data_IF_793786924455
#
_entry.id   IF_793786924455
#
_cell.length_a   1.000
_cell.length_b   1.000
_cell.length_c   1.000
_cell.angle_alpha   90.00
_cell.angle_beta   90.00
_cell.angle_gamma   90.00
#
_symmetry.space_group_name_H-M   'P 1'
#
loop_
_entity.id
_entity.type
_entity.pdbx_description
1 polymer ?
#
# COMPACT_ATOMS: atom_id res chain seq x y z
N UNK A 1 -2.82 -6.02 -3.23
CA UNK A 1 -3.19 -4.87 -3.07
C UNK A 1 -4.06 -4.22 -3.84
N UNK A 2 -4.20 -3.36 -4.80
CA UNK A 2 -4.46 -2.94 -5.50
C UNK A 2 -5.62 -3.57 -6.82
N UNK A 3 -6.07 -4.33 -6.25
CA UNK A 3 -6.75 -5.59 -7.62
C UNK A 3 -8.37 -5.07 -7.48
N UNK A 4 -8.31 -3.35 -7.91
CA UNK A 4 -9.78 -2.48 -8.36
C UNK A 4 -10.42 -3.97 -9.45
N UNK A 5 -11.70 -4.00 -9.78
CA UNK A 5 -12.79 -4.34 -10.75
C UNK A 5 -12.16 -4.05 -11.91
N UNK A 6 -11.65 -3.12 -12.06
CA UNK A 6 -11.26 -2.60 -13.67
C UNK A 6 -10.12 -3.17 -14.00
N UNK A 7 -9.45 -3.49 -12.84
CA UNK A 7 -7.57 -3.91 -13.35
C UNK A 7 -7.72 -5.08 -13.02
N UNK A 8 -8.17 -6.35 -12.74
CA UNK A 8 -8.14 -7.61 -12.90
C UNK A 8 -7.40 -8.73 -13.78
N UNK A 9 -8.16 -7.93 -15.01
CA UNK A 9 -6.97 -8.91 -16.14
C UNK A 9 -6.11 -8.46 -16.03
N UNK A 10 -5.53 -7.13 -15.73
CA UNK A 10 -4.04 -6.73 -15.74
C UNK A 10 -3.28 -7.75 -14.40
N UNK A 11 -3.81 -7.61 -13.42
CA UNK A 11 -3.10 -8.75 -12.47
C UNK A 11 -2.95 -10.26 -12.67
N UNK A 12 -4.06 -10.59 -13.56
CA UNK A 12 -4.50 -12.30 -13.81
C UNK A 12 -3.54 -12.28 -14.94
N UNK A 13 -3.54 -11.25 -16.29
CA UNK A 13 -1.94 -11.54 -16.97
C UNK A 13 -0.77 -11.79 -16.41
N UNK A 14 -0.91 -10.48 -15.71
CA UNK A 14 0.73 -11.17 -14.87
C UNK A 14 1.10 -12.08 -13.87
N UNK A 15 -0.48 -12.55 -13.45
CA UNK A 15 -0.05 -13.74 -12.51
C UNK A 15 0.15 -14.90 -13.57
N UNK A 16 -0.85 -14.93 -14.82
CA UNK A 16 -0.47 -16.01 -15.55
C UNK A 16 1.01 -16.09 -16.51
N UNK A 17 1.38 -14.92 -16.22
CA UNK A 17 3.13 -14.72 -16.99
C UNK A 17 3.89 -15.41 -15.69
N UNK A 18 4.21 -14.80 -14.22
CA UNK A 18 4.65 -15.54 -13.20
C UNK A 18 4.36 -17.06 -13.03
N UNK A 19 2.93 -17.64 -13.18
CA UNK A 19 2.75 -18.90 -12.75
C UNK A 19 3.38 -19.44 -13.65
N UNK A 20 3.58 -19.44 -15.37
CA UNK A 20 4.52 -20.06 -16.07
C UNK A 20 6.07 -20.35 -15.79
N UNK A 21 6.56 -18.77 -15.41
CA UNK A 21 7.85 -18.71 -15.44
C UNK A 21 8.31 -19.70 -13.86
N UNK A 22 7.52 -20.12 -13.16
CA UNK A 22 7.48 -20.69 -11.78
C UNK A 22 7.63 -22.72 -12.63
N UNK A 23 6.24 -22.86 -13.31
CA UNK A 23 6.04 -24.14 -13.57
C UNK A 23 7.61 -24.46 -14.31
N UNK A 24 7.89 -23.51 -15.46
CA UNK A 24 9.07 -24.00 -15.97
C UNK A 24 10.48 -24.05 -15.17
N UNK A 25 10.34 -23.33 -13.94
CA UNK A 25 11.63 -23.56 -12.75
C UNK A 25 11.02 -25.21 -11.83
N UNK A 26 10.17 -25.85 -12.16
CA UNK A 26 9.69 -26.87 -11.60
C UNK A 26 9.18 -26.76 -9.81
N UNK A 27 8.76 -25.77 -10.15
CA UNK A 27 7.90 -24.93 -8.57
C UNK A 27 6.46 -25.84 -8.90
N UNK A 28 6.13 -26.43 -7.88
CA UNK A 28 5.12 -27.65 -7.93
C UNK A 28 4.23 -27.05 -6.37
N UNK A 29 2.61 -27.38 -6.04
CA UNK A 29 1.91 -26.72 -7.15
C UNK A 29 1.44 -25.59 -7.10
N UNK A 30 1.39 -24.88 -8.77
CA UNK A 30 1.15 -23.25 -8.53
C UNK A 30 -0.07 -22.74 -8.85
N UNK A 31 -0.97 -22.30 -8.09
CA UNK A 31 -2.23 -21.81 -8.25
C UNK A 31 -2.37 -21.14 -9.87
N UNK A 32 -3.93 -21.85 -10.52
CA UNK A 32 -3.64 -21.07 -12.35
C UNK A 32 -4.65 -19.80 -12.14
N UNK A 33 -4.96 -19.35 -10.61
CA UNK A 33 -5.85 -18.09 -10.76
C UNK A 33 -5.43 -17.73 -8.99
N UNK A 34 -5.42 -16.43 -9.43
CA UNK A 34 -4.89 -15.63 -7.69
C UNK A 34 -6.28 -15.85 -7.34
N UNK A 35 -6.02 -15.86 -5.88
CA UNK A 35 -6.65 -16.50 -4.80
C UNK A 35 -7.68 -14.71 -4.73
N UNK A 36 -8.99 -14.04 -4.31
CA UNK A 36 -10.09 -12.85 -4.33
C UNK A 36 -10.74 -13.55 -3.27
N UNK A 37 -10.96 -14.61 -2.87
CA UNK A 37 -11.96 -14.94 -1.38
C UNK A 37 -11.76 -14.77 0.02
N UNK A 38 -10.25 -14.61 0.26
CA UNK A 38 -9.86 -14.49 1.22
C UNK A 38 -9.64 -12.50 1.71
N UNK A 39 -10.04 -12.29 2.82
CA UNK A 39 -9.02 -10.90 3.25
C UNK A 39 -7.45 -10.89 3.08
N UNK A 40 -6.96 -9.83 3.03
CA UNK A 40 -5.41 -9.76 2.95
C UNK A 40 -4.82 -10.51 4.50
N UNK A 41 -5.75 -10.35 5.28
CA UNK A 41 -4.84 -10.53 6.80
C UNK A 41 -4.68 -12.52 6.52
N UNK A 42 -6.07 -12.81 6.26
CA UNK A 42 -6.15 -14.51 5.70
C UNK A 42 -5.42 -15.10 4.94
N UNK A 43 -5.11 -14.24 3.88
CA UNK A 43 -3.84 -14.13 2.63
C UNK A 43 -2.31 -14.38 3.47
N UNK A 44 -1.97 -13.58 4.45
CA UNK A 44 -0.84 -13.39 4.65
C UNK A 44 -0.42 -14.52 6.06
N UNK A 45 -1.64 -14.97 6.73
CA UNK A 45 -1.80 -15.88 7.89
C UNK A 45 -2.17 -17.29 7.01
N UNK A 46 -1.82 -17.36 5.20
CA UNK A 46 -1.85 -18.72 4.63
C UNK A 46 -0.69 -19.38 5.16
N UNK A 47 -0.40 -20.80 5.51
CA UNK A 47 1.10 -21.52 5.34
C UNK A 47 1.40 -21.38 3.78
N UNK A 48 0.26 -21.69 2.91
CA UNK A 48 0.64 -22.37 1.64
C UNK A 48 0.98 -20.92 0.52
N UNK A 49 0.83 -20.11 0.97
CA UNK A 49 0.86 -18.60 0.30
C UNK A 49 2.05 -18.42 -0.51
N UNK A 50 1.97 -18.74 -1.56
CA UNK A 50 3.10 -18.72 -2.36
C UNK A 50 3.61 -17.28 -2.79
N UNK A 51 2.85 -16.44 -3.33
CA UNK A 51 2.69 -15.47 -4.31
C UNK A 51 1.90 -14.42 -3.51
N UNK A 52 1.95 -13.15 -2.86
CA UNK A 52 1.03 -12.19 -2.48
C UNK A 52 1.73 -10.53 -2.54
N UNK A 53 1.06 -10.19 -2.12
CA UNK A 53 1.14 -8.31 -1.57
C UNK A 53 0.95 -7.95 -0.50
N UNK A 54 2.04 -7.36 0.54
CA UNK A 54 1.85 -6.70 1.76
C UNK A 54 1.68 -5.34 1.75
N UNK A 55 0.94 -4.93 2.89
CA UNK A 55 1.25 -3.50 3.74
C UNK A 55 2.78 -3.81 4.92
N UNK A 56 3.61 -2.76 5.04
CA UNK A 56 4.81 -2.76 5.73
C UNK A 56 4.76 -2.98 6.95
N UNK A 57 3.55 -2.22 7.60
CA UNK A 57 3.39 -1.98 8.99
C UNK A 57 2.77 -3.08 9.61
N UNK A 58 1.60 -3.73 9.14
CA UNK A 58 1.46 -5.21 9.15
C UNK A 58 2.97 -6.33 9.57
N UNK A 59 3.22 -6.56 8.23
CA UNK A 59 4.60 -7.15 8.31
C UNK A 59 5.48 -6.84 9.76
N UNK A 60 5.97 -5.81 9.54
CA UNK A 60 6.85 -5.23 10.61
C UNK A 60 6.16 -5.87 12.05
N UNK A 61 4.77 -5.39 12.34
CA UNK A 61 4.14 -5.59 13.70
C UNK A 61 4.16 -7.46 13.65
N UNK A 62 3.10 -7.96 13.20
CA UNK A 62 2.79 -9.04 13.32
C UNK A 62 2.76 -10.27 12.02
N UNK A 63 3.66 -10.01 11.32
CA UNK A 63 3.88 -11.09 10.45
C UNK A 63 5.44 -11.32 9.93
N UNK A 64 6.14 -10.65 10.61
CA UNK A 64 7.49 -10.62 9.92
C UNK A 64 8.17 -12.36 10.27
N UNK A 65 7.42 -13.01 11.62
CA UNK A 65 7.93 -14.65 11.39
C UNK A 65 7.22 -15.32 10.37
N UNK A 66 6.28 -15.21 9.79
CA UNK A 66 4.95 -15.76 8.99
C UNK A 66 5.26 -15.49 7.20
N UNK A 67 5.89 -14.40 7.13
CA UNK A 67 6.12 -14.11 5.71
C UNK A 67 7.92 -13.90 5.63
N UNK A 68 7.75 -14.08 4.27
CA UNK A 68 9.43 -13.50 3.82
C UNK A 68 9.38 -12.75 2.40
N UNK A 69 10.05 -11.13 2.52
CA UNK A 69 9.76 -10.47 1.23
C UNK A 69 10.33 -10.98 0.58
N UNK A 70 10.06 -10.95 -0.46
CA UNK A 70 10.46 -11.74 -2.28
C UNK A 70 11.17 -10.32 -2.71
N UNK A 71 10.06 -9.57 -3.24
CA UNK A 71 10.73 -8.53 -3.69
C UNK A 71 9.74 -7.56 -3.47
N UNK A 72 10.34 -5.86 -3.72
CA UNK A 72 9.57 -4.43 -3.80
C UNK A 72 9.28 -3.69 -5.21
N UNK A 73 7.90 -4.06 -5.46
CA UNK A 73 7.91 -3.07 -6.87
C UNK A 73 8.02 -1.62 -6.65
N UNK A 74 8.80 -1.55 -7.79
CA UNK A 74 8.72 0.27 -7.94
C UNK A 74 7.11 0.73 -8.99
N UNK A 75 6.85 2.04 -8.45
CA UNK A 75 5.46 2.53 -9.00
C UNK A 75 6.20 3.90 -10.03
N UNK A 76 5.75 4.11 -11.09
CA UNK A 76 5.27 5.41 -11.66
C UNK A 76 4.13 6.28 -11.15
N UNK A 77 3.64 6.25 -10.24
CA UNK A 77 2.68 6.87 -9.55
C UNK A 77 3.22 8.31 -8.67
N UNK A 78 2.17 9.33 -9.25
CA UNK A 78 2.73 10.90 -8.27
C UNK A 78 2.35 10.62 -7.02
N UNK A 79 3.83 11.00 -5.87
CA UNK A 79 4.17 10.76 -4.31
C UNK A 79 4.99 9.28 -4.84
N UNK A 80 5.25 8.76 -5.59
CA UNK A 80 6.47 7.33 -5.89
C UNK A 80 7.72 8.10 -5.95
N UNK A 81 8.55 7.61 -5.53
CA UNK A 81 9.98 8.14 -6.09
C UNK A 81 11.21 6.67 -5.79
N UNK A 82 11.55 6.06 -6.61
CA UNK A 82 12.71 4.75 -6.65
C UNK A 82 11.49 3.67 -5.44
N UNK A 83 12.25 3.32 -4.58
CA UNK A 83 11.36 2.63 -3.70
C UNK A 83 10.65 2.89 -2.88
N UNK A 84 10.48 4.11 -3.07
CA UNK A 84 9.14 4.84 -1.59
C UNK A 84 8.36 5.44 -1.90
N UNK A 85 7.83 5.20 -1.57
CA UNK A 85 5.78 6.22 -1.64
C UNK A 85 5.71 6.80 -0.65
N UNK A 86 4.12 7.51 -0.81
CA UNK A 86 3.97 8.43 -0.17
C UNK A 86 2.62 8.50 0.16
N UNK A 87 1.76 8.70 1.38
CA UNK A 87 0.05 9.18 1.09
C UNK A 87 -0.33 10.13 0.91
N UNK A 88 -0.94 10.55 0.07
CA UNK A 88 -1.88 11.50 -0.51
C UNK A 88 -2.97 12.14 0.94
N UNK A 89 -2.27 13.48 1.32
CA UNK A 89 -3.49 13.80 2.39
C UNK A 89 -4.37 14.63 1.94
N UNK A 90 -5.42 14.10 1.89
CA UNK A 90 -6.90 14.34 1.17
C UNK A 90 -7.77 15.00 1.73
N UNK A 91 -8.61 16.06 1.29
CA UNK A 91 -9.54 16.87 1.59
C UNK A 91 -11.08 16.89 0.50
N UNK A 92 -12.31 17.33 0.80
CA UNK A 92 -13.01 18.04 -0.01
C UNK A 92 -12.19 19.10 -0.91
N UNK A 93 -12.51 19.37 -2.34
CA UNK A 93 -12.01 20.43 -3.51
C UNK A 93 -12.31 21.95 -2.85
N UNK A 94 -13.32 21.97 -2.41
CA UNK A 94 -13.90 23.05 -1.52
C UNK A 94 -13.61 23.56 -0.19
N UNK A 95 -12.80 22.60 0.51
CA UNK A 95 -12.07 22.98 1.87
C UNK A 95 -11.45 24.22 1.92
N UNK A 96 -11.06 25.13 2.43
CA UNK A 96 -10.37 26.07 2.90
C UNK A 96 -8.73 26.21 3.08
N UNK A 97 -8.61 25.06 4.15
CA UNK A 97 -7.75 24.65 4.45
C UNK A 97 -6.50 24.63 3.71
N UNK A 98 -5.35 25.11 3.61
CA UNK A 98 -4.39 25.06 2.41
C UNK A 98 -3.03 23.71 2.97
N UNK A 99 -3.21 23.45 4.49
CA UNK A 99 -2.25 22.80 4.95
C UNK A 99 -2.68 22.02 5.45
N UNK A 100 -1.96 20.78 6.24
CA UNK A 100 -2.08 19.71 7.02
C UNK A 100 -2.87 20.34 8.79
N UNK A 101 -1.40 21.69 8.97
CA UNK A 101 -1.37 22.00 10.42
C UNK A 101 -3.56 23.00 10.32
N UNK A 102 -3.49 23.11 8.95
CA UNK A 102 -5.12 23.67 9.64
C UNK A 102 -6.33 22.81 9.91
N UNK A 103 -5.69 21.38 9.62
CA UNK A 103 -6.96 20.40 9.63
C UNK A 103 -7.66 20.03 11.24
N UNK A 104 -6.71 21.08 12.28
CA UNK A 104 -6.86 20.76 13.57
C UNK A 104 -8.13 21.08 14.01
N UNK A 105 -8.73 20.50 14.68
CA UNK A 105 -10.24 19.77 15.83
C UNK A 105 -11.06 19.77 14.30
N UNK A 106 -10.57 19.48 13.33
CA UNK A 106 -11.45 18.54 12.13
C UNK A 106 -12.24 17.02 12.27
N UNK A 107 -12.69 16.54 11.45
CA UNK A 107 -12.99 14.76 11.58
C UNK A 107 -12.25 14.23 10.73
N UNK A 108 -11.35 13.17 10.94
CA UNK A 108 -10.58 12.46 10.25
C UNK A 108 -11.00 11.07 10.07
N UNK A 109 -10.67 10.59 8.71
CA UNK A 109 -11.46 9.36 8.76
C UNK A 109 -9.98 8.52 8.08
N UNK A 110 -9.34 6.96 8.69
CA UNK A 110 -8.52 6.36 7.55
C UNK A 110 -9.44 4.96 7.48
N UNK A 111 -8.12 4.15 6.79
CA UNK A 111 -8.62 2.92 6.51
C UNK A 111 -8.78 2.02 7.25
N UNK A 112 -7.79 1.44 7.98
CA UNK A 112 -7.58 0.56 9.52
C UNK A 112 -6.63 1.22 9.63
N UNK A 113 -6.21 0.37 11.45
CA UNK A 113 -5.60 0.59 12.17
C UNK A 113 -4.10 0.16 12.23
N UNK A 114 -4.21 -0.31 11.35
CA UNK A 114 -2.80 -1.53 11.17
C UNK A 114 -2.52 -0.64 9.82
N UNK A 115 -2.76 -0.20 8.76
CA UNK A 115 -2.40 0.09 7.81
C UNK A 115 -1.14 1.49 7.86
N UNK A 116 -0.36 0.85 7.06
CA UNK A 116 0.80 1.99 6.96
C UNK A 116 0.55 2.96 6.49
N UNK A 117 -0.02 2.97 4.93
CA UNK A 117 -0.43 4.56 4.49
C UNK A 117 -1.25 5.24 5.13
N UNK A 118 -2.90 4.43 5.44
CA UNK A 118 -3.57 5.33 6.03
C UNK A 118 -3.52 5.57 7.64
N UNK A 119 -3.10 5.05 8.65
CA UNK A 119 -2.43 5.10 9.93
C UNK A 119 -0.96 5.22 10.23
N UNK A 120 -0.11 4.15 10.34
CA UNK A 120 1.23 5.02 10.35
C UNK A 120 1.86 6.08 9.33
N UNK A 121 1.81 6.36 8.52
CA UNK A 121 2.25 7.49 7.51
C UNK A 121 1.65 8.59 8.39
N UNK A 122 0.29 8.82 8.16
CA UNK A 122 -0.41 10.07 8.72
C UNK A 122 -0.18 10.53 9.96
N UNK A 123 -0.13 9.33 10.75
CA UNK A 123 0.22 9.27 12.54
C UNK A 123 1.92 10.20 12.22
N UNK A 124 2.73 9.56 11.41
CA UNK A 124 4.10 10.21 11.60
C UNK A 124 3.98 11.66 10.78
N UNK A 125 3.14 12.16 10.06
CA UNK A 125 3.20 13.60 9.63
C UNK A 125 2.58 14.55 10.24
N UNK A 126 1.33 13.86 11.64
CA UNK A 126 0.71 14.46 12.61
C UNK A 126 1.98 14.91 13.67
N UNK A 127 2.34 13.84 13.89
CA UNK A 127 3.22 13.92 15.13
C UNK A 127 3.88 15.27 15.43
N UNK A 128 4.94 15.62 14.78
CA UNK A 128 5.40 17.01 15.25
C UNK A 128 4.26 18.36 15.38
N UNK A 129 3.55 17.92 14.68
CA UNK A 129 2.50 18.95 14.81
C UNK A 129 1.50 18.94 15.95
N UNK A 130 0.92 17.41 16.13
CA UNK A 130 -0.21 17.43 17.54
C UNK A 130 0.72 17.81 18.79
N UNK A 131 2.60 17.71 19.18
CA UNK A 131 3.40 17.96 19.73
C UNK A 131 2.70 17.05 21.60
N UNK A 132 2.34 16.31 21.04
CA UNK A 132 1.41 15.15 22.20
C UNK A 132 -0.18 15.41 23.02
N UNK A 133 -0.70 16.48 22.09
CA UNK A 133 -1.79 16.73 22.09
C UNK A 133 -2.93 16.28 21.23
N UNK A 134 -3.89 16.10 21.47
CA UNK A 134 -5.23 15.55 20.57
C UNK A 134 -5.31 16.94 19.33
N UNK A 135 -4.97 15.94 17.83
CA UNK A 135 -4.91 16.65 16.36
C UNK A 135 -6.24 16.72 16.25
N UNK A 136 -7.36 15.64 16.32
CA UNK A 136 -8.11 15.90 15.49
C UNK A 136 -9.48 15.64 16.44
N UNK A 137 -10.86 16.44 16.05
CA UNK A 137 -12.00 16.05 16.48
C UNK A 137 -12.27 14.71 16.77
N UNK A 138 -12.48 14.15 15.61
CA UNK A 138 -12.57 12.42 16.20
C UNK A 138 -11.84 11.97 14.94
N UNK A 139 -11.38 10.25 15.01
CA UNK A 139 -10.79 9.70 14.26
C UNK A 139 -12.00 8.30 13.78
N UNK A 140 -11.95 7.83 12.77
CA UNK A 140 -13.01 6.99 12.89
C UNK A 140 -11.98 5.75 11.70
N UNK A 141 -12.40 4.91 11.16
CA UNK A 141 -12.07 3.68 10.20
C UNK A 141 -13.10 3.16 9.27
N UNK A 142 -12.86 3.03 7.69
CA UNK A 142 -14.11 3.18 7.01
C UNK A 142 -13.58 1.34 6.25
N UNK A 143 -12.62 1.06 6.54
CA UNK A 143 -12.63 0.06 5.94
C UNK A 143 -11.39 -0.50 4.79
N UNK A 144 -11.60 0.80 3.56
CA UNK A 144 -10.24 0.81 3.14
C UNK A 144 -10.23 2.19 2.40
N UNK A 145 -9.22 2.83 1.48
CA UNK A 145 -8.55 4.29 1.06
C UNK A 145 -10.18 4.41 0.13
N UNK A 146 -9.97 3.80 -0.54
CA UNK A 146 -11.83 4.03 -1.32
C UNK A 146 -12.76 4.56 -0.68
N UNK A 147 -13.23 3.97 0.65
CA UNK A 147 -14.55 3.93 1.48
C UNK A 147 -13.69 5.70 2.31
N UNK A 148 -12.66 5.69 2.71
CA UNK A 148 -12.57 6.92 3.24
C UNK A 148 -12.50 8.21 2.22
N UNK A 149 -12.00 8.59 0.78
CA UNK A 149 -12.64 9.10 -0.01
C UNK A 149 -13.66 9.48 -0.17
N UNK A 150 -15.01 8.16 -0.58
CA UNK A 150 -16.33 8.86 -0.33
C UNK A 150 -16.72 9.05 0.82
N UNK A 151 -16.20 9.30 2.06
CA UNK A 151 -16.62 9.82 2.99
C UNK A 151 -16.26 11.41 3.35
N UNK A 152 -15.19 11.73 2.65
CA UNK A 152 -14.76 12.93 2.72
C UNK A 152 -15.59 13.73 1.57
N UNK A 153 -15.59 12.87 -0.10
CA UNK A 153 -16.52 13.45 -0.52
C UNK A 153 -17.92 13.67 -0.65
N UNK A 154 -18.37 13.29 0.66
CA UNK A 154 -19.65 13.15 0.76
C UNK A 154 -19.98 14.06 2.59
N UNK A 155 -18.91 14.98 2.64
CA UNK A 155 -18.40 15.66 3.64
C UNK A 155 -18.92 14.89 5.35
N UNK A 156 -18.66 13.64 5.33
CA UNK A 156 -19.12 12.60 6.85
C UNK A 156 -17.51 12.49 7.45
N UNK A 157 -16.77 13.09 6.70
CA UNK A 157 -15.28 13.82 6.96
C UNK A 157 -14.76 14.65 6.93
N UNK A 158 -13.52 15.24 7.01
CA UNK A 158 -12.84 16.57 6.35
C UNK A 158 -11.53 16.33 5.95
N UNK A 159 -10.86 14.92 6.29
CA UNK A 159 -9.40 14.65 6.24
C UNK A 159 -9.50 13.28 6.07
N UNK A 160 -8.20 12.68 4.79
CA UNK A 160 -7.75 11.21 5.22
C UNK A 160 -6.55 11.42 4.50
N UNK A 161 -5.59 10.00 5.02
CA UNK A 161 -4.61 9.81 4.41
C UNK A 161 -4.64 8.58 3.22
N UNK A 162 -4.34 8.66 2.00
CA UNK A 162 -4.47 7.69 0.87
C UNK A 162 -3.43 7.30 0.43
N UNK A 163 -3.01 6.09 0.42
CA UNK A 163 -1.87 5.71 -0.33
C UNK A 163 -1.85 6.34 -1.89
N UNK A 164 -1.09 6.68 -2.66
CA UNK A 164 -0.49 7.29 -3.84
C UNK A 164 -0.68 6.79 -5.02
N UNK A 165 -0.70 5.25 -4.96
CA UNK A 165 -0.89 4.14 -6.03
C UNK A 165 -2.26 4.15 -6.21
N UNK A 166 -3.06 4.12 -5.04
CA UNK A 166 -4.44 3.54 -4.85
C UNK A 166 -5.41 5.14 -5.42
N UNK A 167 -4.54 6.20 -4.72
CA UNK A 167 -5.28 7.47 -5.69
C UNK A 167 -5.20 8.05 -6.69
N UNK A 168 -3.81 7.25 -7.37
CA UNK A 168 -3.79 7.41 -8.93
C UNK A 168 -4.57 6.58 -9.19
N UNK A 169 -4.55 5.39 -9.53
CA UNK A 169 -5.64 4.49 -9.72
C UNK A 169 -7.19 4.74 -9.99
N UNK A 170 -7.49 5.41 -8.68
CA UNK A 170 -8.80 5.89 -8.74
C UNK A 170 -9.12 7.07 -9.44
N UNK A 171 -8.02 8.02 -9.73
CA UNK A 171 -7.57 9.11 -10.29
C UNK A 171 -8.14 9.28 -11.84
N UNK A 172 -7.81 7.59 -12.29
CA UNK A 172 -8.14 7.29 -13.71
C UNK A 172 -9.41 6.58 -14.06
N UNK A 173 -9.65 6.11 -12.32
CA UNK A 173 -10.87 4.64 -12.81
C UNK A 173 -12.61 5.64 -12.28
N UNK A 174 -12.21 6.69 -11.36
CA UNK A 174 -13.47 7.10 -10.81
C UNK A 174 -12.97 8.64 -10.93
N UNK A 175 -13.00 9.53 -12.06
CA UNK A 175 -12.61 10.65 -12.14
C UNK A 175 -14.00 11.75 -11.48
N UNK A 176 -14.92 10.91 -11.44
CA UNK A 176 -15.50 12.08 -10.67
C UNK A 176 -16.37 11.86 -9.16
N UNK A 177 -15.73 10.86 -8.94
CA UNK A 177 -15.26 10.67 -7.06
C UNK A 177 -13.68 11.79 -6.69
N UNK A 178 -13.16 12.14 -7.79
CA UNK A 178 -11.57 12.10 -7.06
C UNK A 178 -11.46 13.77 -7.78
N UNK A 179 -12.76 14.54 -8.57
CA UNK A 179 -12.63 15.61 -8.95
C UNK A 179 -13.57 16.47 -7.96
N UNK A 180 -13.76 15.77 -7.03
CA UNK A 180 -14.41 16.24 -5.47
C UNK A 180 -13.78 16.55 -4.69
N UNK A 181 -12.63 16.52 -4.81
CA UNK A 181 -11.26 15.57 -3.81
C UNK A 181 -9.82 17.31 -4.30
N UNK A 182 -9.14 16.92 -3.16
CA UNK A 182 -7.80 17.73 -3.72
C UNK A 182 -7.00 17.52 -2.28
N UNK A 183 -5.37 16.99 -3.29
CA UNK A 183 -4.44 16.52 -2.37
C UNK A 183 -4.26 18.04 -1.53
N UNK A 184 -4.00 18.38 -0.27
CA UNK A 184 -3.33 19.51 0.42
C UNK A 184 -1.67 19.24 1.04
N UNK A 185 -1.35 18.05 1.29
CA UNK A 185 -0.38 17.46 1.77
C UNK A 185 0.02 16.11 1.56
N UNK A 186 1.64 16.04 1.72
CA UNK A 186 2.27 14.51 1.09
C UNK A 186 2.83 14.06 2.95
N UNK A 187 2.38 12.45 2.98
CA UNK A 187 3.20 12.16 4.31
C UNK A 187 4.86 11.67 3.97
N UNK A 188 5.77 11.32 5.26
CA UNK A 188 6.53 11.36 4.69
C UNK A 188 6.80 10.00 4.11
N UNK A 189 7.86 9.68 3.58
CA UNK A 189 8.05 8.32 2.46
C UNK A 189 8.30 6.72 3.38
N UNK A 190 7.49 6.77 2.89
CA UNK A 190 7.87 5.00 3.46
C UNK A 190 8.43 3.79 2.07
N UNK A 191 9.09 2.80 1.97
CA UNK A 191 8.99 2.06 0.97
C UNK A 191 7.57 1.37 0.54
N UNK A 192 8.16 0.72 -0.63
CA UNK A 192 6.60 0.21 -1.25
C UNK A 192 6.24 -0.84 -1.22
N UNK A 193 4.84 -1.60 -0.87
CA UNK A 193 4.33 -2.74 -0.41
C UNK A 193 5.35 -3.60 -1.24
N UNK A 194 5.47 -4.77 -0.43
CA UNK A 194 6.25 -5.84 -0.90
C UNK A 194 5.41 -6.64 -1.14
N UNK A 195 6.27 -7.33 -2.35
CA UNK A 195 5.79 -8.49 -2.61
C UNK A 195 6.37 -9.52 -1.48
N UNK A 196 5.32 -10.91 -1.22
CA UNK A 196 5.42 -11.39 -0.09
C UNK A 196 5.22 -13.13 -0.35
N UNK A 197 6.23 -14.23 0.58
CA UNK A 197 5.44 -15.41 0.45
C UNK A 197 5.42 -16.26 1.61
N UNK A 198 5.07 -17.32 1.74
CA UNK A 198 4.59 -17.60 3.09
C UNK A 198 6.71 -17.97 3.67
N UNK A 199 6.57 -17.86 5.13
CA UNK A 199 8.65 -18.30 5.48
C UNK A 199 8.74 -19.71 5.36
N UNK A 200 7.71 -20.54 5.06
CA UNK A 200 7.61 -21.99 4.56
C UNK A 200 8.28 -22.39 3.35
N UNK A 201 8.36 -21.36 2.67
CA UNK A 201 8.91 -21.32 1.46
C UNK A 201 9.77 -22.02 1.17
N UNK A 202 10.49 -22.82 0.74
CA UNK A 202 11.57 -23.67 -0.08
C UNK A 202 12.58 -22.23 -0.50
N UNK A 203 13.77 -22.70 -0.56
CA UNK A 203 15.22 -21.61 -0.65
C UNK A 203 15.40 -21.98 -1.97
N UNK A 204 15.01 -22.92 -2.71
CA UNK A 204 14.40 -23.05 -4.32
C UNK A 204 13.62 -22.69 -4.56
N UNK A 205 11.83 -22.68 -4.11
CA UNK A 205 11.45 -22.16 -4.78
C UNK A 205 11.28 -20.27 -4.33
N UNK A 206 11.94 -19.87 -3.80
CA UNK A 206 12.16 -18.41 -2.99
C UNK A 206 13.10 -17.86 -4.48
N UNK A 207 13.95 -18.97 -4.74
CA UNK A 207 14.77 -18.59 -5.97
C UNK A 207 14.10 -18.39 -7.40
N UNK A 208 13.06 -19.61 -7.21
CA UNK A 208 12.20 -19.19 -8.60
C UNK A 208 11.52 -18.54 -8.44
N UNK A 209 10.64 -17.89 -7.86
CA UNK A 209 9.83 -16.99 -7.31
C UNK A 209 10.68 -15.20 -7.83
N UNK A 210 12.14 -14.99 -7.14
CA UNK A 210 12.79 -13.63 -7.53
C UNK A 210 13.10 -14.25 -9.56
N UNK A 211 12.95 -14.81 -9.91
CA UNK A 211 13.72 -15.30 -11.50
C UNK A 211 12.70 -14.89 -12.53
N UNK A 212 11.34 -15.74 -11.73
CA UNK A 212 10.00 -15.51 -12.30
C UNK A 212 9.54 -14.23 -12.49
N UNK A 213 9.91 -13.39 -11.48
CA UNK A 213 9.54 -12.00 -11.16
C UNK A 213 10.48 -11.05 -12.30
N UNK A 214 12.20 -11.46 -12.71
CA UNK A 214 12.61 -10.62 -12.91
C UNK A 214 12.17 -10.75 -14.36
N UNK A 215 11.59 -12.14 -14.87
CA UNK A 215 11.54 -12.03 -16.11
C UNK A 215 10.11 -11.49 -16.88
N UNK A 216 9.02 -11.81 -15.76
CA UNK A 216 7.40 -10.57 -16.00
C UNK A 216 7.56 -9.27 -15.92
N UNK A 217 9.01 -8.85 -15.24
CA UNK A 217 9.12 -6.95 -15.41
C UNK A 217 10.15 -6.71 -16.42
N UNK A 218 11.06 -7.86 -16.83
CA UNK A 218 11.71 -7.67 -18.51
C UNK A 218 11.24 -8.13 -19.27
N UNK A 219 10.05 -8.75 -19.58
CA UNK A 219 9.36 -8.84 -20.52
C UNK A 219 8.41 -7.97 -21.20
N UNK A 220 9.02 -7.62 -22.55
CA UNK A 220 8.34 -6.35 -23.19
C UNK A 220 6.50 -6.34 -23.57
N UNK A 221 6.71 -7.63 -23.35
CA UNK A 221 4.96 -7.87 -24.20
C UNK A 221 3.88 -7.59 -23.03
N UNK A 222 4.62 -7.86 -21.46
CA UNK A 222 3.64 -7.30 -20.56
C UNK A 222 3.83 -5.87 -20.08
N UNK A 223 5.05 -4.79 -20.55
CA UNK A 223 5.13 -3.57 -20.71
C UNK A 223 4.12 -3.08 -20.70
N UNK A 224 3.06 -2.77 -21.35
CA UNK A 224 1.16 -2.40 -21.36
C UNK A 224 0.44 -2.57 -20.34
N UNK A 225 0.84 -3.96 -20.09
CA UNK A 225 0.21 -4.42 -18.10
C UNK A 225 0.37 -3.74 -17.31
N UNK A 226 2.13 -3.55 -17.21
CA UNK A 226 2.77 -2.96 -16.56
C UNK A 226 2.30 -1.64 -15.97
N UNK A 227 2.50 -0.92 -17.22
CA UNK A 227 2.12 0.30 -16.97
C UNK A 227 0.38 0.94 -16.62
N UNK A 228 -0.62 0.03 -17.08
CA UNK A 228 -1.72 0.24 -16.42
C UNK A 228 -1.69 -0.25 -15.27
N UNK A 229 -1.04 -0.27 -14.53
CA UNK A 229 -1.24 -0.98 -13.20
C UNK A 229 0.01 0.42 -12.38
N UNK A 230 1.21 1.35 -13.09
CA UNK A 230 2.07 2.13 -12.63
C UNK A 230 3.38 0.78 -11.84
N UNK A 231 3.01 0.21 -12.47
CA UNK A 231 4.44 -0.97 -12.19
C UNK A 231 5.72 -0.44 -13.09
N UNK A 232 6.91 -0.05 -12.51
CA UNK A 232 7.62 0.69 -13.40
C UNK A 232 8.59 -0.46 -13.31
N UNK A 233 9.44 -1.23 -12.10
CA UNK A 233 10.46 -1.87 -12.14
C UNK A 233 10.21 -2.68 -10.78
N UNK A 234 11.21 -3.55 -10.19
CA UNK A 234 11.31 -4.79 -9.40
C UNK A 234 12.52 -4.60 -8.43
N UNK A 235 12.51 -4.31 -7.52
CA UNK A 235 13.86 -4.32 -6.60
C UNK A 235 13.65 -6.11 -6.18
N UNK A 236 14.78 -6.59 -6.24
CA UNK A 236 15.06 -8.39 -5.92
C UNK A 236 15.72 -8.24 -4.37
N UNK A 237 16.16 -7.24 -4.28
CA UNK A 237 16.92 -7.08 -2.96
C UNK A 237 16.57 -6.39 -1.94
N UNK A 238 15.74 -6.79 -1.25
CA UNK A 238 14.52 -5.73 -0.19
C UNK A 238 15.39 -6.09 1.09
N UNK A 239 16.75 -5.87 1.24
CA UNK A 239 17.33 -5.72 2.90
C UNK A 239 16.87 -4.59 4.41
N UNK A 240 15.99 -3.40 3.60
CA UNK A 240 15.65 -2.88 4.49
C UNK A 240 14.63 -2.05 5.06
N UNK A 241 13.65 -2.81 3.86
CA UNK A 241 12.07 -1.79 4.37
C UNK A 241 11.09 -1.69 5.74
N UNK A 242 11.56 -3.04 6.37
CA UNK A 242 10.75 -2.68 7.48
C UNK A 242 11.45 -1.75 8.28
N UNK A 243 12.67 -1.35 8.42
CA UNK A 243 13.43 -0.55 9.30
C UNK A 243 12.70 0.68 9.68
N UNK A 244 12.58 1.58 8.20
CA UNK A 244 12.04 3.24 7.84
C UNK A 244 10.35 2.88 8.40
N UNK A 245 9.65 2.10 8.03
CA UNK A 245 8.25 1.94 8.96
C UNK A 245 8.24 1.08 10.30
N UNK A 246 9.41 0.86 11.30
CA UNK A 246 9.09 0.91 12.51
C UNK A 246 10.01 2.72 13.29
N UNK A 247 11.00 3.22 12.23
CA UNK A 247 11.59 4.16 13.02
C UNK A 247 10.58 5.40 12.72
N UNK A 248 9.29 5.13 11.66
CA UNK A 248 8.52 6.53 11.65
C UNK A 248 7.33 5.79 12.79
N UNK A 249 7.45 4.68 13.31
CA UNK A 249 6.40 4.46 14.53
C UNK A 249 7.43 5.33 15.96
N UNK A 250 8.38 5.02 15.54
CA UNK A 250 9.53 5.51 16.97
C UNK A 250 9.42 6.74 17.21
N UNK A 251 9.81 7.69 16.12
CA UNK A 251 8.93 8.84 15.59
C UNK A 251 8.27 9.96 16.57
N UNK A 252 7.31 9.01 15.95
CA UNK A 252 5.40 9.24 16.51
C UNK A 252 5.95 9.66 18.56
N UNK A 253 6.18 7.96 18.58
CA UNK A 253 6.34 8.20 20.06
C UNK A 253 7.18 9.05 20.87
N UNK A 254 8.36 9.42 20.27
CA UNK A 254 9.11 10.47 20.60
C UNK A 254 8.24 11.96 20.94
N UNK A 255 7.40 12.29 19.62
CA UNK A 255 6.38 13.25 20.03
C UNK A 255 5.46 13.16 20.59
N UNK A 256 5.58 12.09 21.27
CA UNK A 256 3.87 11.82 22.25
C UNK A 256 2.92 11.60 21.88
N UNK A 257 2.97 11.15 20.24
CA UNK A 257 1.88 10.85 19.48
C UNK A 257 1.81 9.48 19.06
N UNK A 258 1.70 8.18 20.10
CA UNK A 258 1.92 7.02 19.46
C UNK A 258 0.47 6.08 19.01
N UNK A 259 -0.73 7.31 19.18
CA UNK A 259 -2.01 7.36 18.43
C UNK A 259 -2.45 8.19 17.90
N UNK A 260 -3.11 7.36 16.30
CA UNK A 260 -3.61 8.71 16.11
C UNK A 260 -5.02 9.60 16.56
N UNK A 261 -5.24 10.19 16.98
CA UNK A 261 -6.18 11.09 17.89
C UNK A 261 -6.69 12.39 17.49
#
# INVERSE_FOLDING_TARGET
MYDFPALREAHDRLWSALARGLEDRSVTPVPRQLTRSLSHRQTWMHPGLLFGQACEYPVAKSFEERLTILATPRYDAPGCTEDFYRSAIVTRADEPAKALEEMRNRRCVVNEPDSNSGMNLFRAALAPLAAGARFFQSVRFSGSHRASLDLVAAGEADVTAVDCVTLAHLQRLEPQLTSRLRVIDWTPASPCLPYVTSRRTSESALTALRAALADVFSDPELAPTRELLFLESVDLSPDTTLGRVRELEVEAHHWRYPVLL
#
